data_IF_363023168473
#
_entry.id   IF_363023168473
#
_cell.length_a   1.000
_cell.length_b   1.000
_cell.length_c   1.000
_cell.angle_alpha   90.00
_cell.angle_beta   90.00
_cell.angle_gamma   90.00
#
_symmetry.space_group_name_H-M   'P 1'
#
loop_
_entity.id
_entity.type
_entity.pdbx_description
1 polymer ?
#
# COMPACT_ATOMS: atom_id res chain seq x y z
N UNK A 1 -11.70 -5.50 13.65
CA UNK A 1 -12.52 -6.90 12.97
C UNK A 1 -11.70 -7.63 12.73
N UNK A 2 -11.42 -8.77 12.97
CA UNK A 2 -10.59 -9.62 12.93
C UNK A 2 -11.53 -10.89 11.61
N UNK A 3 -10.06 -11.50 11.21
CA UNK A 3 -10.23 -12.64 9.91
C UNK A 3 -11.60 -13.10 10.51
N UNK A 4 -11.44 -13.86 11.23
CA UNK A 4 -12.40 -15.01 12.02
C UNK A 4 -14.34 -14.03 11.64
N UNK A 5 -13.84 -13.00 12.06
CA UNK A 5 -15.42 -12.05 12.13
C UNK A 5 -15.99 -11.37 10.93
N UNK A 6 -15.09 -11.16 9.60
CA UNK A 6 -15.27 -11.35 8.79
C UNK A 6 -15.86 -12.30 8.11
N UNK A 7 -14.91 -13.65 8.04
CA UNK A 7 -15.44 -14.77 7.55
C UNK A 7 -16.80 -15.43 7.64
N UNK A 8 -17.35 -14.88 9.41
CA UNK A 8 -18.66 -15.48 9.78
C UNK A 8 -19.96 -14.37 9.57
N UNK A 9 -19.36 -13.81 9.22
CA UNK A 9 -20.13 -12.47 8.50
C UNK A 9 -20.71 -12.61 6.77
N UNK A 10 -19.53 -12.82 5.91
CA UNK A 10 -19.86 -13.44 4.80
C UNK A 10 -20.93 -14.63 4.90
N UNK A 11 -20.45 -15.47 6.00
CA UNK A 11 -21.01 -16.65 5.49
C UNK A 11 -23.22 -15.98 6.04
N UNK A 12 -23.10 -15.74 7.25
CA UNK A 12 -24.13 -14.65 7.92
C UNK A 12 -25.12 -14.16 6.45
N UNK A 13 -24.55 -13.59 5.10
CA UNK A 13 -24.88 -12.69 4.25
C UNK A 13 -24.84 -13.92 3.42
N UNK A 14 -23.93 -15.30 3.10
CA UNK A 14 -24.61 -15.96 2.12
C UNK A 14 -25.64 -17.07 2.17
N UNK A 15 -25.76 -17.09 3.94
CA UNK A 15 -26.84 -18.37 3.96
C UNK A 15 -28.14 -17.49 4.32
N UNK A 16 -28.79 -16.55 3.91
CA UNK A 16 -29.80 -16.05 4.10
C UNK A 16 -31.05 -17.16 3.50
N UNK A 17 -31.04 -18.03 2.71
CA UNK A 17 -32.14 -18.84 2.38
C UNK A 17 -31.24 -20.52 2.49
N UNK A 18 -30.71 -20.70 3.33
CA UNK A 18 -30.86 -22.24 4.11
C UNK A 18 -30.31 -23.57 2.93
N UNK A 19 -29.61 -22.80 1.54
CA UNK A 19 -29.22 -23.28 0.64
C UNK A 19 -27.72 -23.07 0.31
N UNK A 20 -26.51 -24.39 1.05
CA UNK A 20 -25.91 -24.51 0.10
C UNK A 20 -24.80 -24.01 -0.16
N UNK A 21 -24.25 -22.50 -0.24
CA UNK A 21 -23.03 -21.48 -0.74
C UNK A 21 -22.42 -21.52 0.91
N UNK A 22 -21.73 -22.14 1.30
CA UNK A 22 -20.92 -22.00 2.26
C UNK A 22 -19.62 -21.46 1.68
N UNK A 23 -18.75 -20.83 1.87
CA UNK A 23 -17.76 -20.59 1.46
C UNK A 23 -16.34 -21.35 2.59
N UNK A 24 -16.13 -22.57 1.54
CA UNK A 24 -15.07 -23.02 2.35
C UNK A 24 -13.59 -22.26 2.71
N UNK A 25 -13.30 -22.31 3.96
CA UNK A 25 -12.00 -22.18 4.71
C UNK A 25 -10.88 -21.71 3.33
N UNK A 26 -10.83 -22.41 2.63
CA UNK A 26 -9.80 -22.97 1.76
C UNK A 26 -10.12 -21.86 0.63
N UNK A 27 -11.21 -21.28 0.13
CA UNK A 27 -11.70 -20.63 -0.64
C UNK A 27 -11.19 -18.83 -0.22
N UNK A 28 -11.92 -19.09 1.34
CA UNK A 28 -11.96 -17.79 1.90
C UNK A 28 -10.12 -17.39 2.17
N UNK A 29 -9.24 -18.22 1.98
CA UNK A 29 -7.56 -17.69 2.17
C UNK A 29 -7.54 -17.68 0.88
N UNK A 30 -7.90 -17.58 -0.09
CA UNK A 30 -7.75 -17.54 -1.66
C UNK A 30 -8.03 -15.83 -1.87
N UNK A 31 -9.47 -15.64 -1.37
CA UNK A 31 -9.89 -14.14 -1.39
C UNK A 31 -9.76 -13.12 -0.78
N UNK A 32 -8.99 -13.93 0.92
CA UNK A 32 -8.44 -12.60 1.36
C UNK A 32 -6.80 -11.94 1.29
N UNK A 33 -6.03 -12.74 0.44
CA UNK A 33 -4.92 -12.57 -0.52
C UNK A 33 -5.27 -11.54 -1.65
N UNK A 34 -6.10 -11.85 -2.47
CA UNK A 34 -6.97 -11.55 -3.87
C UNK A 34 -7.06 -9.62 -3.24
N UNK A 35 -8.05 -10.16 -2.23
CA UNK A 35 -8.74 -8.47 -2.01
C UNK A 35 -7.92 -7.34 -1.55
N UNK A 36 -6.79 -7.85 -0.33
CA UNK A 36 -5.82 -7.34 -0.14
C UNK A 36 -4.78 -6.38 -1.44
N UNK A 37 -4.68 -7.43 -2.03
CA UNK A 37 -3.47 -6.57 -3.19
C UNK A 37 -4.46 -5.73 -3.60
N UNK A 38 -5.68 -5.94 -4.41
CA UNK A 38 -6.68 -5.27 -4.90
C UNK A 38 -6.70 -4.16 -3.92
N UNK A 39 -7.34 -3.93 -3.13
CA UNK A 39 -7.81 -2.88 -2.15
C UNK A 39 -6.21 -1.63 -1.91
N UNK A 40 -5.31 -2.50 -1.96
CA UNK A 40 -3.72 -1.43 -2.09
C UNK A 40 -3.66 -0.66 -3.64
N UNK A 41 -4.06 -1.53 -4.47
CA UNK A 41 -3.95 -0.87 -6.01
C UNK A 41 -5.24 0.18 -6.11
N UNK A 42 -6.30 0.39 -5.68
CA UNK A 42 -6.94 0.73 -5.88
C UNK A 42 -7.23 2.16 -4.91
N UNK A 43 -6.47 2.01 -3.79
CA UNK A 43 -6.50 2.94 -2.78
C UNK A 43 -4.89 3.91 -3.26
N UNK A 44 -3.80 3.04 -3.92
CA UNK A 44 -2.80 4.02 -4.57
C UNK A 44 -3.15 4.54 -5.30
N UNK A 45 -3.69 4.05 -6.61
CA UNK A 45 -3.76 4.49 -7.95
C UNK A 45 -4.36 3.00 -9.06
N UNK A 46 -5.17 2.79 -9.65
CA UNK A 46 -5.46 1.81 -10.64
C UNK A 46 -4.36 2.35 -12.21
N UNK A 47 -3.31 1.56 -12.89
CA UNK A 47 -3.13 2.24 -14.13
C UNK A 47 -4.01 2.23 -15.32
N UNK A 48 -5.09 1.08 -15.29
CA UNK A 48 -5.83 0.81 -15.91
C UNK A 48 -7.10 2.06 -16.39
N UNK A 49 -7.24 3.36 -15.21
CA UNK A 49 -8.19 4.43 -15.38
C UNK A 49 -7.58 5.23 -15.68
N UNK A 50 -6.03 4.95 -16.05
CA UNK A 50 -5.25 6.44 -17.14
C UNK A 50 -5.92 6.62 -18.34
N UNK A 51 -6.33 7.55 -18.69
CA UNK A 51 -6.96 7.86 -20.29
C UNK A 51 -6.04 8.84 -20.39
N UNK A 52 -5.96 8.76 -22.01
CA UNK A 52 -5.08 9.42 -22.81
C UNK A 52 -5.58 11.21 -22.57
N UNK A 53 -4.83 12.19 -22.09
CA UNK A 53 -5.88 13.67 -21.39
C UNK A 53 -6.03 13.94 -20.08
N UNK A 54 -6.06 12.30 -19.02
CA UNK A 54 -6.43 12.52 -18.02
C UNK A 54 -5.42 11.62 -17.34
N UNK A 55 -3.80 12.17 -17.38
CA UNK A 55 -2.95 11.82 -16.67
C UNK A 55 -2.97 11.15 -14.80
N UNK A 56 -4.37 11.24 -14.19
CA UNK A 56 -4.31 11.14 -12.88
C UNK A 56 -5.78 10.44 -12.93
N UNK A 57 -5.79 9.00 -12.01
CA UNK A 57 -6.70 8.20 -12.17
C UNK A 57 -7.80 8.80 -11.29
N UNK A 58 -8.89 8.47 -10.77
CA UNK A 58 -9.95 8.85 -9.90
C UNK A 58 -9.72 8.79 -8.70
N UNK A 59 -8.84 7.55 -8.09
CA UNK A 59 -8.65 7.67 -6.69
C UNK A 59 -7.23 7.23 -6.75
N UNK A 60 -5.96 8.22 -6.06
CA UNK A 60 -5.02 7.91 -5.75
C UNK A 60 -4.24 7.85 -4.17
N UNK A 61 -3.01 7.82 -4.24
CA UNK A 61 -2.39 7.83 -3.17
C UNK A 61 -2.68 9.72 -2.69
N UNK A 62 -2.53 10.32 -1.49
CA UNK A 62 -2.54 11.08 -1.14
C UNK A 62 -3.50 12.81 -1.50
N UNK A 63 -4.42 11.48 -2.33
CA UNK A 63 -5.41 12.73 -2.86
C UNK A 63 -6.46 13.42 -2.07
N UNK A 64 -7.06 12.72 -0.80
CA UNK A 64 -7.41 12.86 0.10
C UNK A 64 -6.77 12.75 1.43
N UNK A 65 -7.13 13.62 2.48
CA UNK A 65 -6.57 13.13 4.13
C UNK A 65 -7.13 11.14 4.40
N UNK A 66 -8.34 11.13 4.08
CA UNK A 66 -8.88 9.64 4.45
C UNK A 66 -7.80 8.51 3.64
N UNK A 67 -7.60 8.75 2.71
CA UNK A 67 -6.47 7.95 1.56
C UNK A 67 -4.73 8.12 2.26
N UNK A 68 -4.38 8.86 2.64
CA UNK A 68 -3.53 8.62 3.24
C UNK A 68 -3.13 8.03 4.75
N UNK A 69 -4.30 8.47 5.49
CA UNK A 69 -4.93 7.77 6.69
C UNK A 69 -4.69 6.25 6.16
N UNK A 70 -5.42 5.43 5.27
CA UNK A 70 -5.77 4.47 5.18
C UNK A 70 -4.61 3.58 4.49
N UNK A 71 -3.80 4.41 3.84
CA UNK A 71 -2.33 4.03 3.24
C UNK A 71 -1.04 4.31 4.37
N UNK A 72 -1.25 4.64 5.89
CA UNK A 72 -0.01 4.76 6.21
C UNK A 72 0.97 4.10 6.65
N UNK A 73 0.16 3.11 7.21
CA UNK A 73 0.84 1.18 7.46
C UNK A 73 1.71 0.73 6.41
N UNK A 74 1.71 1.38 5.22
CA UNK A 74 2.67 0.87 3.94
C UNK A 74 3.71 1.75 3.78
N UNK A 75 3.18 3.03 4.53
CA UNK A 75 4.51 4.05 4.23
C UNK A 75 5.56 4.08 5.28
N UNK A 76 6.75 3.22 4.57
CA UNK A 76 7.60 3.17 5.57
C UNK A 76 8.78 4.33 4.76
N UNK A 77 9.43 5.20 6.30
CA UNK A 77 10.59 6.09 5.51
C UNK A 77 11.79 5.48 6.17
N UNK A 78 12.47 5.55 5.57
CA UNK A 78 14.41 4.76 5.47
C UNK A 78 14.90 6.07 5.59
N UNK A 79 15.50 7.03 6.69
CA UNK A 79 16.40 8.02 7.04
C UNK A 79 17.32 7.31 6.82
N UNK A 80 18.34 8.46 6.23
CA UNK A 80 19.86 8.24 5.66
C UNK A 80 20.06 7.23 5.22
N UNK A 81 19.58 6.29 3.84
CA UNK A 81 19.89 5.10 3.27
C UNK A 81 21.03 5.33 2.49
N UNK A 82 21.67 4.43 2.21
CA UNK A 82 23.41 4.12 1.61
C UNK A 82 22.42 4.14 0.06
N UNK A 83 23.47 5.44 -0.51
CA UNK A 83 23.43 5.38 -2.28
C UNK A 83 24.81 5.30 -2.52
N UNK A 84 25.56 4.02 -2.27
CA UNK A 84 27.06 4.23 -3.32
C UNK A 84 27.03 4.58 -4.72
N UNK A 85 27.91 5.33 -5.01
CA UNK A 85 28.05 5.93 -6.25
C UNK A 85 26.42 6.34 -6.88
N UNK A 86 25.46 7.14 -5.91
CA UNK A 86 24.13 7.29 -6.12
C UNK A 86 23.25 6.66 -6.35
N UNK A 87 23.57 5.04 -6.28
CA UNK A 87 22.12 3.97 -6.62
C UNK A 87 21.91 3.86 -5.24
N UNK A 88 21.08 4.32 -5.08
CA UNK A 88 19.89 3.81 -4.05
C UNK A 88 18.85 2.54 -4.01
N UNK A 89 19.32 1.46 -3.18
CA UNK A 89 19.16 -0.39 -3.69
C UNK A 89 17.36 0.01 -3.07
N UNK A 90 16.50 -1.06 -3.93
CA UNK A 90 15.11 -1.10 -3.52
C UNK A 90 15.17 -2.14 -2.51
N UNK A 91 14.63 -1.53 -1.45
CA UNK A 91 13.56 -2.45 -0.38
C UNK A 91 13.48 -3.63 -0.89
N UNK A 92 12.96 -5.02 0.02
CA UNK A 92 12.48 -6.23 -0.49
C UNK A 92 11.36 -6.25 -1.10
N UNK A 93 10.40 -5.61 0.23
CA UNK A 93 9.04 -5.47 0.10
C UNK A 93 8.32 -4.26 -0.86
N UNK A 94 9.37 -3.44 -1.55
CA UNK A 94 8.88 -1.89 -2.05
C UNK A 94 8.15 -2.48 -3.31
N UNK A 95 6.89 -1.83 -3.00
CA UNK A 95 6.09 -1.17 -4.14
C UNK A 95 5.77 -0.10 -5.28
N UNK A 96 5.86 1.08 -4.29
CA UNK A 96 5.78 2.13 -5.16
C UNK A 96 6.93 3.20 -4.29
N UNK A 97 7.48 4.00 -5.22
CA UNK A 97 8.43 5.55 -4.34
C UNK A 97 7.35 6.36 -4.15
N UNK A 98 7.60 6.87 -3.23
CA UNK A 98 6.99 8.08 -2.74
C UNK A 98 7.62 9.18 -2.37
N UNK A 99 8.62 9.41 -1.55
CA UNK A 99 9.56 10.77 -1.87
C UNK A 99 10.68 10.25 -1.41
N UNK A 100 12.01 11.27 -2.30
CA UNK A 100 13.46 10.78 -2.03
C UNK A 100 13.86 12.61 -1.41
N UNK A 101 14.67 12.56 -0.42
CA UNK A 101 14.97 13.97 0.27
C UNK A 101 16.63 13.67 0.98
N UNK A 102 16.94 14.65 -0.41
CA UNK A 102 18.62 15.00 0.17
C UNK A 102 19.20 15.81 1.37
N UNK A 103 19.36 15.62 2.48
CA UNK A 103 20.03 16.15 3.73
C UNK A 103 20.73 16.97 3.28
N UNK A 104 21.13 18.48 2.52
CA UNK A 104 22.34 18.50 2.21
C UNK A 104 22.68 19.41 3.36
N UNK A 105 24.08 19.20 4.08
CA UNK A 105 24.70 20.18 5.07
C UNK A 105 24.88 21.23 4.59
N UNK A 106 24.59 22.79 4.76
CA UNK A 106 25.51 23.60 4.61
C UNK A 106 26.44 24.27 6.14
N UNK A 107 27.22 25.18 5.97
CA UNK A 107 27.56 25.74 7.40
C UNK A 107 27.28 27.36 6.71
N UNK A 108 26.56 27.73 8.04
CA UNK A 108 26.08 28.84 8.14
C UNK A 108 26.78 29.82 9.41
N UNK A 109 27.24 30.87 9.27
CA UNK A 109 28.18 31.17 10.80
C UNK A 109 28.75 30.03 11.31
N UNK A 110 29.37 29.39 10.61
CA UNK A 110 30.47 28.40 11.58
C UNK A 110 29.36 27.32 12.07
N UNK A 111 28.13 26.93 11.64
CA UNK A 111 27.37 25.99 12.11
C UNK A 111 26.95 25.20 10.95
N UNK A 112 26.80 24.51 11.19
CA UNK A 112 26.58 22.92 10.65
C UNK A 112 25.08 22.81 10.15
N UNK A 113 23.80 22.96 9.30
CA UNK A 113 22.88 23.19 9.41
C UNK A 113 22.60 22.24 8.13
N UNK A 114 21.42 21.29 8.30
CA UNK A 114 20.71 20.55 7.24
C UNK A 114 19.61 21.56 6.67
N UNK A 115 19.51 21.45 5.06
CA UNK A 115 18.59 22.27 4.59
C UNK A 115 18.43 20.46 3.81
N UNK A 116 17.16 20.14 4.09
CA UNK A 116 16.21 19.12 3.44
C UNK A 116 16.72 19.80 1.57
N UNK A 117 16.62 18.54 0.64
CA UNK A 117 16.48 19.12 -0.62
C UNK A 117 15.58 17.46 -1.36
N UNK A 118 14.49 18.18 -1.76
CA UNK A 118 13.53 17.07 -2.68
C UNK A 118 14.53 16.71 -3.76
N UNK A 119 14.31 15.12 -3.79
CA UNK A 119 15.27 14.32 -5.18
C UNK A 119 14.20 14.59 -6.47
N UNK A 120 14.36 15.29 -7.74
CA UNK A 120 13.40 15.92 -8.66
C UNK A 120 13.66 13.98 -9.63
N UNK A 121 12.41 13.38 -9.71
CA UNK A 121 12.47 12.46 -10.41
C UNK A 121 12.41 12.52 -12.12
N UNK A 122 13.28 12.25 -13.07
CA UNK A 122 13.05 12.32 -14.11
C UNK A 122 12.80 11.22 -15.06
N UNK A 123 12.59 10.99 -16.68
CA UNK A 123 12.43 10.08 -17.44
C UNK A 123 14.03 10.03 -17.89
N UNK A 124 14.56 8.89 -18.20
CA UNK A 124 16.01 8.74 -18.68
C UNK A 124 16.32 9.77 -20.01
N UNK A 125 15.47 10.17 -21.03
CA UNK A 125 16.06 11.22 -21.99
C UNK A 125 16.02 12.59 -21.26
N UNK A 126 15.24 13.13 -20.56
CA UNK A 126 15.10 14.18 -19.77
C UNK A 126 16.58 14.43 -18.90
N UNK A 127 16.83 13.26 -18.13
CA UNK A 127 17.86 13.13 -17.52
C UNK A 127 19.61 13.18 -18.11
N UNK A 128 19.03 12.44 -19.24
CA UNK A 128 20.07 12.80 -20.13
C UNK A 128 20.45 13.92 -20.72
N UNK A 129 19.58 14.96 -20.75
CA UNK A 129 19.71 16.16 -21.92
C UNK A 129 19.93 16.98 -20.58
N UNK A 130 19.63 17.14 -18.78
CA UNK A 130 20.33 17.85 -17.98
C UNK A 130 21.47 17.34 -17.85
N UNK A 131 22.07 16.20 -17.79
CA UNK A 131 22.85 16.22 -17.57
C UNK A 131 24.12 16.51 -18.87
N UNK A 132 24.03 16.68 -19.92
CA UNK A 132 24.30 17.69 -21.01
C UNK A 132 24.59 18.28 -20.96
N UNK A 133 23.67 19.49 -20.52
CA UNK A 133 23.54 20.37 -20.38
C UNK A 133 24.24 21.57 -19.39
N UNK A 134 25.07 22.35 -19.68
CA UNK A 134 26.26 22.94 -18.85
C UNK A 134 25.19 23.80 -17.56
N UNK A 135 24.37 24.64 -17.81
CA UNK A 135 23.22 25.47 -17.18
C UNK A 135 22.26 24.40 -16.05
N UNK A 136 21.88 23.20 -16.85
CA UNK A 136 20.86 22.61 -15.94
C UNK A 136 21.64 21.09 -15.85
N UNK A 137 22.45 21.39 -15.16
CA UNK A 137 23.30 19.98 -14.64
C UNK A 137 23.11 19.68 -13.10
N UNK A 138 22.76 18.70 -13.09
CA UNK A 138 22.63 18.34 -11.58
C UNK A 138 23.46 18.41 -10.52
N UNK A 139 23.26 19.30 -9.60
CA UNK A 139 24.52 19.44 -8.23
C UNK A 139 23.65 18.96 -7.14
N UNK A 140 24.54 19.22 -5.70
CA UNK A 140 24.17 18.63 -4.86
C UNK A 140 22.95 19.76 -4.06
N UNK A 141 22.23 20.66 -4.78
CA UNK A 141 21.67 21.71 -4.91
C UNK A 141 20.08 21.75 -5.10
N UNK A 142 20.50 20.78 -6.45
CA UNK A 142 19.67 20.14 -7.38
C UNK A 142 19.52 18.80 -7.44
N UNK A 143 19.65 18.03 -7.18
CA UNK A 143 19.62 16.38 -7.47
C UNK A 143 18.69 16.11 -8.25
N UNK A 144 18.60 15.02 -8.91
CA UNK A 144 17.89 14.06 -9.50
C UNK A 144 18.18 12.92 -9.35
N UNK A 145 16.70 12.14 -9.74
CA UNK A 145 16.92 10.51 -10.08
C UNK A 145 16.44 10.25 -10.95
N UNK A 146 16.58 8.66 -11.29
CA UNK A 146 16.21 8.02 -12.39
C UNK A 146 15.88 7.05 -11.96
N UNK A 147 15.13 6.17 -12.28
CA UNK A 147 14.40 4.53 -11.63
C UNK A 147 14.78 3.50 -12.37
N UNK A 148 15.61 2.68 -12.46
CA UNK A 148 15.72 1.66 -13.08
C UNK A 148 15.82 0.26 -12.29
N UNK A 149 15.97 -0.84 -13.24
CA UNK A 149 15.69 -2.41 -12.34
C UNK A 149 16.48 -2.24 -11.39
N UNK A 150 18.44 -1.94 -11.56
CA UNK A 150 19.32 -2.25 -10.28
C UNK A 150 18.39 -1.39 -8.84
N UNK A 151 17.71 -0.54 -8.91
CA UNK A 151 17.94 0.83 -7.81
C UNK A 151 17.48 1.88 -8.48
N UNK A 152 17.45 3.60 -7.82
CA UNK A 152 16.93 4.51 -8.49
C UNK A 152 18.49 4.84 -8.44
N UNK A 153 18.84 5.40 -9.79
CA UNK A 153 20.28 5.97 -9.64
C UNK A 153 20.01 7.79 -9.60
N UNK A 154 20.31 8.55 -8.35
CA UNK A 154 20.78 9.82 -7.85
C UNK A 154 21.91 10.35 -8.50
N UNK A 155 21.78 11.57 -9.16
CA UNK A 155 22.72 12.77 -9.73
C UNK A 155 22.62 13.80 -8.93
N UNK A 156 24.03 14.03 -8.20
CA UNK A 156 25.03 14.15 -8.91
C UNK A 156 25.73 13.09 -8.01
N UNK A 157 26.98 11.76 -8.37
CA UNK A 157 26.83 10.49 -7.42
C UNK A 157 27.70 10.89 -6.59
N UNK A 158 28.27 12.13 -6.08
CA UNK A 158 28.49 12.46 -4.91
C UNK A 158 27.83 12.40 -3.91
N UNK A 159 26.53 12.24 -3.91
CA UNK A 159 25.25 11.77 -2.85
C UNK A 159 25.37 10.66 -2.31
N UNK A 160 25.73 10.30 -1.26
CA UNK A 160 25.73 9.03 -0.90
C UNK A 160 24.93 8.26 0.02
N UNK A 161 24.47 9.63 0.57
CA UNK A 161 23.11 8.88 1.42
C UNK A 161 21.45 9.69 1.07
N UNK A 162 20.74 9.44 0.87
CA UNK A 162 19.00 10.20 1.19
C UNK A 162 18.30 9.39 2.25
N UNK A 163 17.26 10.50 2.83
CA UNK A 163 15.85 9.51 2.85
C UNK A 163 14.95 9.16 2.32
N UNK A 164 14.44 8.24 1.95
CA UNK A 164 13.75 7.41 1.54
C UNK A 164 12.49 7.04 1.90
N UNK A 165 11.50 7.35 1.40
CA UNK A 165 10.22 7.25 1.73
C UNK A 165 9.23 6.27 1.06
N UNK A 166 8.58 5.40 1.24
CA UNK A 166 8.02 4.33 -0.10
C UNK A 166 6.83 3.55 0.54
N UNK A 167 5.89 3.20 -0.22
CA UNK A 167 4.73 2.41 -0.07
C UNK A 167 5.32 0.82 -0.09
N UNK A 168 5.27 0.33 0.72
CA UNK A 168 5.62 -1.59 0.57
C UNK A 168 4.45 -1.78 0.51
N UNK A 169 4.68 -3.15 -0.42
CA UNK A 169 3.56 -4.83 -0.23
C UNK A 169 2.70 -4.52 1.14
N UNK A 170 1.32 -4.97 1.05
CA UNK A 170 0.76 -5.80 2.73
C UNK A 170 0.97 -6.64 1.97
N UNK A 171 1.24 -7.31 3.76
CA UNK A 171 1.74 -8.65 3.86
C UNK A 171 0.46 -9.00 3.87
N UNK A 172 0.57 -10.64 3.34
CA UNK A 172 -0.22 -11.33 3.15
C UNK A 172 -0.95 -12.12 4.19
N UNK A 173 -2.32 -11.61 4.41
CA UNK A 173 -2.99 -12.25 5.30
C UNK A 173 -3.20 -13.67 5.41
N UNK A 174 -2.73 -14.03 6.33
CA UNK A 174 -3.43 -15.93 6.84
C UNK A 174 -4.43 -16.00 7.51
N UNK A 175 -5.25 -16.83 7.05
CA UNK A 175 -6.37 -17.48 7.59
C UNK A 175 -6.00 -19.05 8.57
N UNK A 176 -6.34 -19.17 9.74
CA UNK A 176 -5.37 -20.58 9.70
C UNK A 176 -6.97 -20.69 10.88
N UNK A 177 -7.46 -22.14 11.09
CA UNK A 177 -8.52 -22.58 11.93
C UNK A 177 -8.16 -24.14 12.62
N UNK A 178 -9.02 -24.06 13.65
CA UNK A 178 -8.98 -25.60 14.24
C UNK A 178 -10.18 -26.05 13.72
N UNK A 179 -10.22 -27.44 13.83
CA UNK A 179 -11.76 -27.80 13.34
C UNK A 179 -11.95 -28.82 14.33
N UNK A 180 -12.81 -28.87 15.54
CA UNK A 180 -13.28 -29.87 15.76
C UNK A 180 -15.04 -30.04 15.85
N UNK A 181 -15.29 -31.59 15.91
CA UNK A 181 -16.40 -32.13 15.83
C UNK A 181 -17.52 -31.02 14.47
N UNK A 182 -16.53 -30.59 13.38
CA UNK A 182 -17.37 -30.29 12.14
C UNK A 182 -17.55 -28.57 12.43
N UNK A 183 -17.15 -28.05 13.64
CA UNK A 183 -17.54 -26.57 13.36
C UNK A 183 -15.89 -25.72 13.69
N UNK A 184 -15.55 -25.05 13.20
CA UNK A 184 -14.11 -23.97 12.72
C UNK A 184 -14.11 -23.16 14.46
N UNK A 185 -13.02 -23.11 14.80
CA UNK A 185 -12.54 -22.28 15.75
C UNK A 185 -11.39 -21.54 15.17
N UNK A 186 -11.62 -20.33 15.97
CA UNK A 186 -10.22 -19.26 15.11
C UNK A 186 -9.03 -19.65 15.60
N UNK A 187 -7.96 -19.52 14.92
CA UNK A 187 -6.45 -19.91 15.73
C UNK A 187 -5.87 -18.72 15.29
N UNK A 188 -6.06 -17.64 16.62
CA UNK A 188 -5.04 -16.56 16.34
C UNK A 188 -3.77 -16.41 16.40
N UNK A 189 -3.24 -17.76 17.06
CA UNK A 189 -1.30 -18.08 17.09
C UNK A 189 -0.94 -17.93 15.60
N UNK A 190 -1.60 -18.49 14.69
CA UNK A 190 -1.19 -18.95 13.32
C UNK A 190 -1.86 -17.86 12.16
N UNK A 191 -2.61 -17.24 12.57
CA UNK A 191 -2.96 -16.36 11.92
C UNK A 191 -2.34 -15.24 12.21
N UNK A 192 -2.74 -13.98 10.56
CA UNK A 192 -1.91 -13.36 9.99
C UNK A 192 -3.05 -12.00 9.96
N UNK A 193 -3.93 -11.02 10.58
CA UNK A 193 -4.79 -10.38 10.45
C UNK A 193 -4.11 -9.03 8.96
N UNK A 194 -5.48 -8.24 8.83
CA UNK A 194 -5.20 -7.46 7.89
C UNK A 194 -4.17 -5.90 8.44
N UNK A 195 -3.55 -5.81 7.93
CA UNK A 195 -3.02 -4.37 8.40
C UNK A 195 -3.81 -2.81 7.94
N UNK A 196 -5.14 -3.21 7.74
CA UNK A 196 -5.82 -1.78 7.63
C UNK A 196 -6.37 -1.34 8.25
N UNK A 197 -6.73 0.09 8.56
CA UNK A 197 -8.01 0.71 9.94
C UNK A 197 -9.18 -0.43 9.53
N UNK A 198 -9.69 -0.18 10.74
CA UNK A 198 -10.74 -0.83 10.87
C UNK A 198 -12.12 -0.36 10.18
N UNK A 199 -12.19 1.02 9.92
CA UNK A 199 -12.96 1.44 8.66
C UNK A 199 -13.12 1.34 7.16
N UNK A 200 -11.76 0.56 7.51
CA UNK A 200 -11.98 0.02 5.70
C UNK A 200 -12.15 -1.77 5.88
N UNK A 201 -12.40 -2.14 7.11
CA UNK A 201 -12.53 -3.43 6.88
C UNK A 201 -14.16 -4.06 6.12
N UNK A 202 -14.85 -3.21 6.46
CA UNK A 202 -16.31 -3.48 5.87
C UNK A 202 -16.35 -3.38 4.51
N UNK A 203 -15.04 -2.56 3.76
CA UNK A 203 -14.98 -2.47 2.33
C UNK A 203 -14.36 -3.75 1.76
N UNK A 204 -14.00 -3.98 2.66
CA UNK A 204 -12.89 -5.55 2.45
C UNK A 204 -14.03 -6.32 2.20
N UNK A 205 -14.57 -6.72 3.31
CA UNK A 205 -15.79 -7.51 2.74
C UNK A 205 -16.94 -7.15 1.86
N UNK A 206 -17.27 -6.27 1.62
CA UNK A 206 -17.42 -6.00 0.29
C UNK A 206 -17.23 -6.60 -0.60
N UNK A 207 -15.96 -6.42 -1.31
CA UNK A 207 -15.12 -7.01 -2.23
C UNK A 207 -15.19 -8.18 -2.41
N UNK A 208 -15.38 -9.24 -0.63
CA UNK A 208 -15.07 -10.12 -0.79
C UNK A 208 -16.25 -10.96 -1.16
N UNK A 209 -17.29 -10.14 -0.99
CA UNK A 209 -18.71 -10.58 -1.21
C UNK A 209 -19.22 -10.74 -2.49
N UNK A 210 -18.23 -9.22 -3.52
CA UNK A 210 -18.45 -9.29 -4.80
C UNK A 210 -17.55 -10.22 -5.70
N UNK A 211 -16.87 -10.56 -5.22
CA UNK A 211 -15.77 -11.94 -5.83
C UNK A 211 -16.65 -13.08 -5.60
N UNK A 212 -17.60 -13.51 -4.70
CA UNK A 212 -18.06 -14.32 -4.40
C UNK A 212 -19.75 -14.62 -5.06
N UNK A 213 -19.92 -13.19 -5.91
CA UNK A 213 -21.45 -12.68 -6.89
C UNK A 213 -22.62 -12.49 -6.22
N UNK A 214 -22.07 -11.99 -4.63
CA UNK A 214 -22.92 -11.34 -4.00
C UNK A 214 -22.81 -9.82 -4.32
N UNK A 215 -23.57 -9.02 -4.83
CA UNK A 215 -23.48 -7.68 -5.00
C UNK A 215 -24.53 -7.28 -4.17
N UNK A 216 -24.25 -6.48 -2.65
CA UNK A 216 -25.02 -5.89 -1.51
C UNK A 216 -24.36 -4.29 -1.44
N UNK A 217 -25.65 -3.44 -1.39
CA UNK A 217 -25.47 -2.26 -0.43
C UNK A 217 -24.51 -2.05 0.56
N UNK A 218 -23.62 -1.00 1.07
CA UNK A 218 -22.69 -1.19 2.06
C UNK A 218 -23.63 -1.05 3.33
N UNK A 219 -24.57 0.04 3.13
CA UNK A 219 -26.04 0.03 3.81
C UNK A 219 -26.82 -1.25 4.92
N UNK A 220 -26.64 -2.44 3.50
CA UNK A 220 -26.96 -4.06 3.92
C UNK A 220 -25.99 -4.88 4.91
N UNK A 221 -25.25 -4.10 4.71
CA UNK A 221 -23.86 -5.19 5.03
C UNK A 221 -23.42 -4.50 6.74
N UNK A 222 -23.80 -2.97 6.66
CA UNK A 222 -23.91 -2.92 8.22
C UNK A 222 -24.89 -3.37 8.69
N UNK A 223 -26.02 -3.04 8.37
CA UNK A 223 -27.08 -3.78 9.05
C UNK A 223 -27.11 -5.47 8.90
N UNK A 224 -26.56 -6.11 8.62
CA UNK A 224 -26.25 -7.83 9.12
C UNK A 224 -25.32 -7.69 10.13
N UNK A 225 -24.11 -6.90 9.81
CA UNK A 225 -23.25 -6.77 11.01
C UNK A 225 -23.62 -6.29 12.36
N UNK A 226 -24.38 -4.84 12.45
CA UNK A 226 -25.57 -4.91 13.63
C UNK A 226 -26.20 -5.81 14.28
N UNK A 227 -27.02 -6.18 13.16
CA UNK A 227 -27.75 -7.69 13.35
C UNK A 227 -26.53 -8.89 14.20
N UNK A 228 -25.78 -8.78 13.73
CA UNK A 228 -24.86 -10.34 14.45
C UNK A 228 -24.03 -9.77 15.54
N UNK A 229 -24.16 -8.59 16.23
CA UNK A 229 -23.22 -7.70 17.07
C UNK A 229 -24.64 -8.14 17.95
N UNK A 230 -25.91 -8.11 17.66
CA UNK A 230 -27.30 -7.88 18.49
C UNK A 230 -27.52 -9.53 18.89
N UNK A 231 -26.64 -10.43 17.76
CA UNK A 231 -27.01 -11.70 18.13
C UNK A 231 -26.06 -12.19 19.03
N UNK A 232 -25.24 -11.72 18.99
CA UNK A 232 -23.85 -11.68 20.67
C UNK A 232 -22.91 -12.58 20.03
N UNK A 233 -21.55 -12.46 20.27
CA UNK A 233 -20.40 -13.59 20.84
C UNK A 233 -20.99 -14.68 21.87
#
# INVERSE_FOLDING_TARGET
MTLFEMYELIELVLNKDYGGNIVTPARFRQLIKVVNINKFKEKYGLPEEYQPGRPVPLEYAEITLKNQDDLRYFKIPLMNTPCPVGLLPYPADYAHRDQIIYNHSVTIDGVVTIVPRQVEVLRETEAAGRRGNYTKRPTVTNPIAVVRSTGIQIYPVTITAVDFTYYRWPVEPVFEYNQYEGYITYNSASSTEFEWPEDVHIDLVRMMLEYLGVNLREADIVQYANTKMQQGI
#
